data_IF_456036656360
#
_entry.id   IF_456036656360
#
_cell.length_a   1.000
_cell.length_b   1.000
_cell.length_c   1.000
_cell.angle_alpha   90.00
_cell.angle_beta   90.00
_cell.angle_gamma   90.00
#
_symmetry.space_group_name_H-M   'P 1'
#
loop_
_entity.id
_entity.type
_entity.pdbx_description
1 polymer ?
#
# COMPACT_ATOMS: atom_id res chain seq x y z
N UNK A 1 4.40 -19.02 -8.26
CA UNK A 1 4.35 -18.07 -9.69
C UNK A 1 3.18 -18.38 -10.46
N UNK A 2 2.73 -19.61 -11.65
CA UNK A 2 1.62 -19.76 -12.09
C UNK A 2 0.18 -19.60 -11.81
N UNK A 3 -0.12 -19.61 -9.81
CA UNK A 3 -1.08 -19.48 -9.38
C UNK A 3 -1.57 -18.08 -9.13
N UNK A 4 -0.50 -17.27 -8.56
CA UNK A 4 -0.80 -15.77 -8.47
C UNK A 4 -0.84 -15.14 -9.91
N UNK A 5 -0.27 -15.29 -10.82
CA UNK A 5 -0.02 -15.07 -12.13
C UNK A 5 -1.11 -15.05 -12.56
N UNK A 6 -1.65 -16.53 -12.77
CA UNK A 6 -3.69 -17.02 -13.21
C UNK A 6 -4.42 -16.06 -12.30
N UNK A 7 -4.23 -15.60 -11.25
CA UNK A 7 -5.06 -15.13 -10.65
C UNK A 7 -5.10 -13.61 -10.90
N UNK A 8 -4.15 -12.96 -11.02
CA UNK A 8 -3.94 -11.72 -12.09
C UNK A 8 -4.63 -11.70 -13.03
N UNK A 9 -4.51 -12.27 -13.99
CA UNK A 9 -4.89 -12.19 -15.33
C UNK A 9 -6.53 -12.35 -15.26
N UNK A 10 -6.88 -12.92 -14.37
CA UNK A 10 -8.45 -13.11 -13.94
C UNK A 10 -9.05 -12.25 -13.67
N UNK A 11 -8.52 -11.88 -12.12
CA UNK A 11 -9.20 -10.62 -11.98
C UNK A 11 -8.93 -9.64 -12.61
N UNK A 12 -7.91 -8.98 -13.96
CA UNK A 12 -7.65 -8.61 -15.10
C UNK A 12 -9.05 -8.54 -15.80
N UNK A 13 -9.02 -9.82 -16.15
CA UNK A 13 -10.38 -10.08 -17.26
C UNK A 13 -12.04 -9.65 -16.53
N UNK A 14 -12.41 -10.28 -15.18
CA UNK A 14 -13.08 -10.35 -14.58
C UNK A 14 -13.60 -8.50 -14.85
N UNK A 15 -12.40 -7.43 -14.36
CA UNK A 15 -12.60 -5.78 -14.20
C UNK A 15 -12.91 -5.64 -15.68
N UNK A 16 -12.04 -5.64 -16.78
CA UNK A 16 -11.67 -5.46 -18.14
C UNK A 16 -13.30 -5.83 -18.84
N UNK A 17 -13.44 -6.96 -18.58
CA UNK A 17 -15.05 -7.52 -19.30
C UNK A 17 -16.10 -6.67 -18.76
N UNK A 18 -16.66 -6.58 -17.23
CA UNK A 18 -17.46 -5.78 -16.89
C UNK A 18 -17.26 -4.38 -16.89
N UNK A 19 -16.19 -3.52 -17.47
CA UNK A 19 -15.81 -2.47 -17.31
C UNK A 19 -17.24 -1.39 -17.74
N UNK A 20 -17.90 -1.72 -19.20
CA UNK A 20 -19.04 -0.85 -19.73
C UNK A 20 -19.91 -0.93 -19.22
N UNK A 21 -20.65 -2.20 -18.19
CA UNK A 21 -21.37 -2.62 -17.52
C UNK A 21 -21.48 -2.03 -16.15
N UNK A 22 -20.12 -1.51 -15.54
CA UNK A 22 -20.12 -0.66 -14.31
C UNK A 22 -20.19 0.97 -14.87
N UNK A 23 -19.65 1.25 -16.12
CA UNK A 23 -19.78 2.73 -16.73
C UNK A 23 -21.03 3.45 -16.79
N UNK A 24 -21.63 2.29 -17.33
CA UNK A 24 -23.27 2.65 -17.63
C UNK A 24 -24.34 2.91 -16.13
N UNK A 25 -23.99 1.79 -15.37
CA UNK A 25 -24.06 1.98 -13.67
C UNK A 25 -24.03 3.04 -12.87
N UNK A 26 -23.18 2.99 -12.88
CA UNK A 26 -21.87 3.94 -11.72
C UNK A 26 -22.11 5.46 -12.65
N UNK A 27 -22.08 5.75 -13.89
CA UNK A 27 -21.77 6.80 -14.47
C UNK A 27 -20.21 7.16 -14.46
N UNK A 28 -18.94 7.70 -15.35
CA UNK A 28 -17.88 7.84 -15.31
C UNK A 28 -16.97 8.74 -13.73
N UNK A 29 -17.94 9.35 -13.47
CA UNK A 29 -17.44 10.13 -11.96
C UNK A 29 -17.60 9.00 -10.98
N UNK A 30 -18.72 8.55 -11.00
CA UNK A 30 -19.25 7.55 -9.28
C UNK A 30 -18.45 6.19 -9.90
N UNK A 31 -17.76 5.76 -11.27
CA UNK A 31 -16.54 4.68 -11.08
C UNK A 31 -15.29 5.50 -10.96
N UNK A 32 -14.76 6.33 -11.57
CA UNK A 32 -13.50 6.31 -11.50
C UNK A 32 -12.67 7.23 -9.87
N UNK A 33 -13.48 8.00 -9.21
CA UNK A 33 -13.59 8.64 -8.58
C UNK A 33 -14.32 7.58 -7.08
N UNK A 34 -14.97 7.05 -7.39
CA UNK A 34 -15.73 6.61 -6.18
C UNK A 34 -15.31 5.12 -6.00
N UNK A 35 -15.47 4.46 -7.02
CA UNK A 35 -15.32 2.84 -6.83
C UNK A 35 -14.09 2.89 -6.98
N UNK A 36 -13.32 2.80 -7.73
CA UNK A 36 -11.80 2.78 -7.84
C UNK A 36 -10.80 3.66 -6.94
N UNK A 37 -11.27 4.90 -6.90
CA UNK A 37 -10.65 5.81 -5.85
C UNK A 37 -10.74 5.37 -4.49
N UNK A 38 -12.07 4.81 -3.81
CA UNK A 38 -12.27 3.91 -2.93
C UNK A 38 -11.36 2.97 -2.46
N UNK A 39 -11.41 2.06 -3.65
CA UNK A 39 -10.76 0.65 -3.45
C UNK A 39 -8.58 1.53 -3.68
N UNK A 40 -8.56 2.35 -4.63
CA UNK A 40 -7.20 3.19 -3.79
C UNK A 40 -6.79 3.21 -2.43
N UNK A 41 -7.71 4.08 -1.91
CA UNK A 41 -7.81 4.53 -0.37
C UNK A 41 -7.84 3.13 0.59
N UNK A 42 -8.55 2.31 0.26
CA UNK A 42 -8.59 0.96 1.05
C UNK A 42 -7.08 0.33 0.75
N UNK A 43 -6.31 0.28 -0.31
CA UNK A 43 -5.06 -0.40 -0.64
C UNK A 43 -4.35 0.61 0.02
N UNK A 44 -4.33 1.95 0.14
CA UNK A 44 -3.37 2.99 0.83
C UNK A 44 -3.74 2.80 2.30
N UNK A 45 -4.52 2.54 2.77
CA UNK A 45 -4.33 1.95 4.15
C UNK A 45 -3.84 1.04 4.54
N UNK A 46 -4.00 -0.30 3.69
CA UNK A 46 -3.22 -1.58 3.73
C UNK A 46 -2.39 -1.56 3.83
N UNK A 47 -1.57 -0.56 2.68
CA UNK A 47 -0.10 -0.73 2.51
C UNK A 47 0.97 0.06 3.73
N UNK A 48 0.01 1.20 4.50
CA UNK A 48 0.49 1.83 5.37
C UNK A 48 0.70 1.13 7.03
N UNK A 49 -0.42 0.11 6.72
CA UNK A 49 -0.37 -1.08 8.26
C UNK A 49 0.27 -2.09 7.92
N UNK A 50 0.59 -2.67 6.69
CA UNK A 50 0.44 -4.32 6.86
C UNK A 50 2.48 -4.40 5.85
N UNK A 51 2.41 -3.19 5.28
CA UNK A 51 3.55 -3.50 4.40
C UNK A 51 4.72 -2.30 4.97
N UNK A 52 5.79 -3.38 5.28
CA UNK A 52 6.88 -3.05 5.84
C UNK A 52 7.83 -2.21 5.11
N UNK A 53 8.56 -1.11 5.08
CA UNK A 53 9.03 -0.28 4.68
C UNK A 53 10.43 -1.43 4.35
N UNK A 54 10.92 -1.61 2.79
CA UNK A 54 12.10 -2.56 2.22
C UNK A 54 12.75 -1.58 1.41
N UNK A 55 12.80 0.14 1.64
CA UNK A 55 14.01 0.43 1.00
C UNK A 55 15.17 0.41 2.15
N UNK A 56 16.27 0.77 1.61
CA UNK A 56 17.86 0.72 2.25
C UNK A 56 18.17 -0.22 2.99
N UNK A 57 17.19 -1.69 2.26
CA UNK A 57 17.57 -3.03 3.61
C UNK A 57 18.15 -3.92 2.74
N UNK A 58 18.94 -5.17 3.02
CA UNK A 58 19.76 -5.75 2.36
C UNK A 58 18.22 -7.05 2.16
N UNK A 59 19.02 -7.55 1.17
CA UNK A 59 18.00 -9.16 1.06
C UNK A 59 17.64 -9.93 2.50
N UNK A 60 18.81 -10.05 3.10
CA UNK A 60 18.35 -10.79 4.36
C UNK A 60 17.20 -10.22 5.41
N UNK A 61 17.84 -9.01 5.38
CA UNK A 61 17.53 -7.73 5.84
C UNK A 61 15.87 -7.90 6.30
N UNK A 62 14.96 -7.74 4.75
CA UNK A 62 14.03 -8.10 4.10
C UNK A 62 13.13 -9.40 4.49
N UNK A 63 13.90 -10.65 4.27
CA UNK A 63 13.56 -11.45 4.85
C UNK A 63 13.21 -11.78 6.58
N UNK A 64 14.30 -11.20 7.26
CA UNK A 64 14.08 -11.72 8.46
C UNK A 64 12.52 -10.29 8.83
N UNK A 65 12.88 -9.38 8.50
CA UNK A 65 11.95 -8.53 8.74
C UNK A 65 9.81 -9.54 8.48
N UNK A 66 9.96 -9.70 7.34
CA UNK A 66 8.75 -10.79 6.87
C UNK A 66 8.66 -11.90 7.82
N UNK A 67 9.69 -12.59 8.24
CA UNK A 67 9.55 -13.86 9.29
C UNK A 67 8.86 -13.31 10.72
N UNK A 68 8.64 -11.74 11.08
CA UNK A 68 8.31 -11.18 12.07
C UNK A 68 6.97 -11.35 12.19
N UNK A 69 6.10 -12.13 13.21
CA UNK A 69 4.67 -12.16 13.43
C UNK A 69 3.82 -10.31 12.80
N UNK A 70 2.66 -10.52 12.23
CA UNK A 70 2.23 -9.19 11.54
C UNK A 70 1.95 -8.66 12.61
N UNK A 71 1.57 -8.77 13.89
CA UNK A 71 1.29 -7.57 15.35
C UNK A 71 2.35 -7.05 15.38
N UNK A 72 3.90 -7.44 15.22
CA UNK A 72 4.74 -6.36 15.39
C UNK A 72 5.26 -5.38 14.14
N UNK A 73 4.87 -6.07 13.47
CA UNK A 73 4.92 -5.69 11.66
C UNK A 73 3.85 -3.92 11.82
N UNK A 74 2.55 -4.36 12.12
CA UNK A 74 1.82 -3.37 12.00
C UNK A 74 1.87 -2.16 13.26
N UNK A 75 2.64 -2.50 14.55
CA UNK A 75 3.22 -1.73 15.72
C UNK A 75 3.97 -1.00 14.97
N UNK A 76 4.99 -1.52 14.46
CA UNK A 76 6.06 -0.73 13.98
C UNK A 76 6.13 0.31 12.89
N UNK A 77 4.79 -0.08 12.03
CA UNK A 77 4.63 0.57 10.65
C UNK A 77 3.92 2.07 11.06
N UNK A 78 2.77 1.61 12.23
CA UNK A 78 2.28 2.68 12.76
C UNK A 78 2.64 3.81 12.98
N UNK A 79 3.58 3.48 14.42
CA UNK A 79 4.37 4.12 14.88
C UNK A 79 5.94 5.19 14.21
N UNK A 80 5.97 4.60 12.98
CA UNK A 80 6.69 5.47 12.11
C UNK A 80 6.14 6.09 11.54
N UNK A 81 4.64 5.78 11.35
CA UNK A 81 3.62 6.55 10.18
C UNK A 81 3.35 8.11 11.05
N UNK A 82 3.07 7.70 12.42
CA UNK A 82 2.57 8.64 12.96
C UNK A 82 4.28 9.68 13.40
N UNK A 83 5.42 9.21 13.37
CA UNK A 83 6.79 9.94 13.11
C UNK A 83 6.62 10.84 12.38
N UNK A 84 6.57 10.27 11.21
CA UNK A 84 6.08 11.24 9.64
C UNK A 84 5.66 12.00 9.72
N UNK A 85 4.26 11.87 9.76
CA UNK A 85 3.34 12.75 10.44
C UNK A 85 3.49 13.98 10.79
N UNK A 86 4.17 13.62 12.29
CA UNK A 86 4.64 14.68 13.06
C UNK A 86 5.69 15.63 12.67
N UNK A 87 6.83 15.13 12.12
CA UNK A 87 7.71 15.95 11.33
C UNK A 87 7.06 16.55 9.95
N UNK A 88 6.33 15.77 9.41
CA UNK A 88 5.40 16.46 8.24
C UNK A 88 4.76 18.02 8.93
N UNK A 89 4.26 17.48 9.91
CA UNK A 89 2.87 18.71 10.90
C UNK A 89 4.08 19.61 11.20
N UNK A 90 5.06 19.33 11.76
CA UNK A 90 6.68 20.50 11.99
C UNK A 90 7.02 21.01 10.92
N UNK A 91 7.35 21.12 9.72
CA UNK A 91 7.81 21.06 8.55
C UNK A 91 9.04 20.71 8.41
N UNK A 92 9.69 19.60 9.22
CA UNK A 92 10.70 18.82 8.93
C UNK A 92 11.45 18.09 7.78
N UNK A 93 11.14 19.03 6.48
CA UNK A 93 10.87 17.98 5.50
C UNK A 93 12.26 17.54 4.84
N UNK A 94 13.47 18.01 5.61
CA UNK A 94 14.74 16.98 5.43
C UNK A 94 14.82 15.64 6.15
N UNK A 95 14.02 15.64 6.92
CA UNK A 95 14.02 14.29 8.11
C UNK A 95 12.89 13.51 7.36
N UNK A 96 12.32 14.18 6.69
CA UNK A 96 10.70 12.96 6.07
C UNK A 96 11.34 12.46 4.34
N UNK A 97 12.30 13.23 3.71
CA UNK A 97 12.80 12.71 2.82
C UNK A 97 14.24 11.86 2.57
N UNK A 98 15.26 11.97 4.00
CA UNK A 98 16.12 11.26 3.84
C UNK A 98 16.30 10.76 5.07
N UNK A 99 15.23 9.62 5.69
CA UNK A 99 15.19 8.79 6.95
C UNK A 99 16.97 7.96 7.39
N UNK A 100 16.78 8.32 8.31
CA UNK A 100 17.94 7.41 8.55
C UNK A 100 18.23 5.95 8.30
N UNK A 101 19.31 5.26 7.65
CA UNK A 101 19.16 3.88 8.03
C UNK A 101 18.55 3.04 9.45
N UNK A 102 17.98 1.79 9.26
CA UNK A 102 17.86 1.49 10.37
C UNK A 102 19.12 0.27 11.13
N UNK A 103 18.82 1.35 12.26
CA UNK A 103 20.34 0.53 13.21
C UNK A 103 19.84 -0.74 13.58
#
# INVERSE_FOLDING_TARGET
>A
MATTDASLFLCSFIVTYNFSRMMESMTRIGLTLGFYGGIAVLGWIYQIVFMSETKNKSREEIDELFSLPTSVIVKRNMKQTAQVIRDLSRFRLKKVFSPEPYK
#
